data_IF_719295907022
#
_entry.id   IF_719295907022
#
_cell.length_a   1.000
_cell.length_b   1.000
_cell.length_c   1.000
_cell.angle_alpha   90.00
_cell.angle_beta   90.00
_cell.angle_gamma   90.00
#
_symmetry.space_group_name_H-M   'P 1'
#
loop_
_entity.id
_entity.type
_entity.pdbx_description
1 polymer ?
#
# COMPACT_ATOMS: atom_id res chain seq x y z
N UNK A 1 0.65 -23.52 -27.42
CA UNK A 1 1.19 -23.66 -25.90
C UNK A 1 1.14 -22.21 -25.03
N UNK A 2 1.93 -21.33 -25.81
CA UNK A 2 2.31 -20.01 -25.40
C UNK A 2 0.80 -19.28 -24.70
N UNK A 3 -0.21 -19.23 -25.89
CA UNK A 3 -1.95 -18.72 -25.80
C UNK A 3 -2.53 -19.28 -24.41
N UNK A 4 -2.59 -20.47 -24.36
CA UNK A 4 -2.92 -21.12 -23.05
C UNK A 4 -2.38 -20.19 -21.93
N UNK A 5 -1.32 -20.39 -21.88
CA UNK A 5 -0.27 -19.99 -20.59
C UNK A 5 -0.76 -18.65 -20.33
N UNK A 6 -1.19 -17.71 -21.00
CA UNK A 6 -1.57 -16.35 -21.04
C UNK A 6 -3.19 -16.10 -20.16
N UNK A 7 -3.62 -17.32 -20.38
CA UNK A 7 -5.18 -17.25 -19.36
C UNK A 7 -5.27 -17.80 -17.77
N UNK A 8 -3.93 -18.58 -17.62
CA UNK A 8 -3.63 -18.91 -16.07
C UNK A 8 -2.39 -17.92 -15.52
N UNK A 9 -1.96 -17.02 -16.42
CA UNK A 9 -0.95 -15.63 -15.96
C UNK A 9 -2.67 -15.15 -15.51
N UNK A 10 -3.63 -14.80 -15.64
CA UNK A 10 -4.48 -13.66 -15.21
C UNK A 10 -5.30 -14.52 -14.08
N UNK A 11 -4.58 -15.94 -13.71
CA UNK A 11 -5.28 -16.24 -12.23
C UNK A 11 -4.25 -16.13 -11.48
N UNK A 12 -3.17 -16.03 -11.85
CA UNK A 12 -1.83 -15.92 -10.72
C UNK A 12 -2.14 -14.49 -9.96
N UNK A 13 -2.30 -13.74 -10.92
CA UNK A 13 -2.65 -12.17 -10.41
C UNK A 13 -3.92 -11.91 -9.34
N UNK A 14 -4.81 -13.04 -9.73
CA UNK A 14 -6.13 -13.23 -9.04
C UNK A 14 -5.41 -13.23 -7.51
N UNK A 15 -5.71 -12.27 -6.46
CA UNK A 15 -5.70 -11.70 -5.42
C UNK A 15 -4.83 -12.42 -3.92
N UNK A 16 -3.77 -13.50 -4.03
CA UNK A 16 -2.91 -13.42 -3.17
C UNK A 16 -1.37 -13.37 -3.31
N UNK A 17 -1.22 -11.42 -3.30
CA UNK A 17 0.03 -11.74 -2.96
C UNK A 17 0.87 -12.62 -2.34
N UNK A 18 2.73 -12.70 -2.65
CA UNK A 18 3.42 -13.90 -1.71
C UNK A 18 3.69 -13.64 -0.80
N UNK A 19 3.64 -11.98 0.14
CA UNK A 19 3.80 -11.45 1.25
C UNK A 19 2.93 -11.23 1.68
N UNK A 20 1.84 -11.10 1.64
CA UNK A 20 0.69 -10.52 2.61
C UNK A 20 -0.79 -10.60 2.13
N UNK A 21 -0.61 -11.39 1.10
CA UNK A 21 -2.24 -11.83 0.14
C UNK A 21 -2.74 -10.00 -0.33
N UNK A 22 -2.02 -9.07 -0.64
CA UNK A 22 -2.55 -8.38 -1.22
C UNK A 22 -2.01 -8.16 -2.77
N UNK A 23 -3.09 -7.78 -3.92
CA UNK A 23 -2.89 -7.73 -5.41
C UNK A 23 -1.56 -7.06 -5.66
N UNK A 24 -1.26 -8.27 -6.67
CA UNK A 24 0.27 -7.60 -6.69
C UNK A 24 0.05 -6.95 -8.47
N UNK A 25 0.62 -5.71 -8.52
CA UNK A 25 0.73 -4.98 -9.25
C UNK A 25 2.12 -4.31 -10.07
N UNK A 26 1.97 -3.93 -11.06
CA UNK A 26 3.12 -3.41 -12.30
C UNK A 26 4.17 -4.87 -12.35
N UNK A 27 3.78 -5.82 -12.30
CA UNK A 27 4.86 -7.19 -12.99
C UNK A 27 4.50 -7.16 -14.42
N UNK A 28 6.19 -8.27 -14.50
CA UNK A 28 5.88 -8.42 -15.70
C UNK A 28 7.00 -9.96 -15.98
N UNK A 29 5.91 -11.07 -16.41
CA UNK A 29 6.55 -12.08 -16.26
C UNK A 29 6.71 -12.64 -17.45
N UNK A 30 7.94 -13.40 -17.26
CA UNK A 30 8.22 -14.00 -18.43
C UNK A 30 8.65 -15.55 -18.73
N UNK A 31 7.76 -16.44 -19.17
CA UNK A 31 8.04 -17.65 -19.42
C UNK A 31 9.44 -17.82 -20.61
N UNK A 32 10.22 -18.37 -19.98
CA UNK A 32 12.15 -18.76 -20.46
C UNK A 32 11.67 -20.51 -21.49
N UNK A 33 11.19 -21.65 -20.93
CA UNK A 33 11.28 -22.69 -20.95
C UNK A 33 10.28 -23.36 -19.98
N UNK A 34 9.71 -24.80 -20.83
CA UNK A 34 9.07 -25.41 -20.22
C UNK A 34 9.02 -26.95 -20.65
N UNK A 35 8.52 -28.10 -19.77
CA UNK A 35 8.65 -29.59 -20.24
C UNK A 35 6.99 -29.77 -20.35
N UNK A 36 6.98 -30.94 -21.17
CA UNK A 36 5.47 -31.23 -21.30
C UNK A 36 5.56 -32.86 -21.92
N UNK A 37 4.71 -33.32 -20.54
CA UNK A 37 4.41 -34.91 -21.23
C UNK A 37 3.07 -35.28 -21.15
N UNK A 38 2.68 -36.52 -22.40
CA UNK A 38 1.73 -36.34 -22.64
C UNK A 38 0.67 -36.81 -21.87
N UNK A 39 1.45 -37.69 -20.83
CA UNK A 39 0.34 -38.49 -19.09
C UNK A 39 -0.20 -37.56 -18.79
N UNK A 40 1.21 -36.51 -17.99
CA UNK A 40 0.70 -35.96 -17.11
C UNK A 40 0.24 -34.39 -16.95
N UNK A 41 0.93 -34.05 -18.19
CA UNK A 41 0.48 -32.31 -18.35
C UNK A 41 -0.95 -32.32 -18.92
N UNK A 42 -1.72 -32.33 -17.69
CA UNK A 42 -3.55 -31.08 -18.14
C UNK A 42 -3.26 -29.87 -17.43
N UNK A 43 -4.47 -29.22 -17.34
CA UNK A 43 -4.24 -27.69 -17.14
C UNK A 43 -4.02 -27.75 -15.89
N UNK A 44 -4.94 -28.49 -15.11
CA UNK A 44 -4.22 -28.86 -13.80
C UNK A 44 -2.92 -28.77 -13.07
N UNK A 45 -2.39 -29.34 -13.73
CA UNK A 45 -1.17 -29.45 -13.27
C UNK A 45 0.01 -28.10 -13.68
N UNK A 46 -0.35 -27.83 -14.84
CA UNK A 46 0.30 -26.34 -15.50
C UNK A 46 -0.33 -25.64 -14.11
N UNK A 47 -1.27 -25.20 -14.29
CA UNK A 47 -2.05 -23.82 -12.92
C UNK A 47 -0.91 -24.16 -11.60
N UNK A 48 -0.73 -25.66 -11.34
CA UNK A 48 0.18 -25.63 -10.01
C UNK A 48 1.48 -25.16 -10.28
N UNK A 49 1.99 -25.89 -11.42
CA UNK A 49 3.35 -25.62 -11.45
C UNK A 49 3.46 -23.99 -11.73
N UNK A 50 2.41 -23.49 -12.08
CA UNK A 50 3.00 -21.96 -12.62
C UNK A 50 2.55 -21.12 -11.05
N UNK A 51 1.17 -21.74 -10.20
CA UNK A 51 1.54 -21.10 -9.01
C UNK A 51 2.87 -21.66 -7.79
N UNK A 52 3.46 -22.36 -8.33
CA UNK A 52 4.83 -22.66 -7.47
C UNK A 52 5.68 -22.31 -7.96
N UNK A 53 5.82 -21.79 -9.36
CA UNK A 53 7.32 -21.14 -10.06
C UNK A 53 6.89 -19.22 -9.42
N UNK A 54 5.96 -19.27 -9.45
CA UNK A 54 5.38 -17.55 -9.14
C UNK A 54 5.95 -17.59 -7.70
N UNK A 55 5.74 -18.34 -7.25
CA UNK A 55 6.12 -18.60 -5.34
C UNK A 55 7.33 -18.19 -5.17
N UNK A 56 8.60 -19.20 -5.99
CA UNK A 56 9.50 -19.14 -5.86
C UNK A 56 10.04 -18.01 -6.24
N UNK A 57 9.42 -17.48 -7.72
CA UNK A 57 10.49 -16.05 -8.27
C UNK A 57 9.88 -15.05 -7.61
N UNK A 58 8.83 -15.21 -6.94
CA UNK A 58 8.48 -13.95 -5.82
C UNK A 58 9.29 -13.45 -5.04
N UNK A 59 9.92 -14.99 -4.13
CA UNK A 59 10.86 -14.53 -2.94
C UNK A 59 12.58 -13.90 -3.49
N UNK A 60 12.92 -14.50 -4.96
CA UNK A 60 14.06 -14.29 -5.20
C UNK A 60 13.29 -11.88 -6.03
N UNK A 61 12.56 -11.92 -6.51
CA UNK A 61 11.90 -10.76 -6.97
C UNK A 61 12.21 -9.74 -5.91
N UNK A 62 11.93 -9.66 -4.92
CA UNK A 62 12.46 -8.28 -3.72
C UNK A 62 10.78 -7.77 -4.07
N UNK A 63 10.05 -7.98 -3.83
CA UNK A 63 8.60 -7.64 -3.49
C UNK A 63 8.46 -6.82 -2.31
N UNK A 64 8.04 -5.32 -2.73
CA UNK A 64 7.74 -4.56 -1.41
C UNK A 64 6.32 -4.25 -1.44
N UNK A 65 5.50 -4.01 0.02
CA UNK A 65 4.40 -3.78 0.53
C UNK A 65 4.27 -2.49 -0.01
N UNK A 66 3.25 -1.99 -1.29
CA UNK A 66 2.72 -0.67 -1.25
C UNK A 66 1.94 -0.04 -0.45
N UNK A 67 2.10 1.37 0.19
CA UNK A 67 0.99 1.59 0.93
C UNK A 67 0.50 3.02 0.32
N UNK A 68 -1.42 3.17 0.42
CA UNK A 68 -2.16 4.47 -0.37
C UNK A 68 -1.01 5.74 0.23
N UNK A 69 -0.92 6.63 -0.26
CA UNK A 69 -0.30 8.27 0.52
C UNK A 69 -1.43 9.15 -0.01
N UNK A 70 -1.91 9.84 0.95
CA UNK A 70 -3.30 10.53 0.83
C UNK A 70 -2.44 12.02 0.84
N UNK A 71 -2.87 12.67 -0.13
CA UNK A 71 -2.51 14.42 -0.22
C UNK A 71 -3.94 14.91 1.14
N UNK A 72 -3.37 15.75 2.16
CA UNK A 72 -3.95 16.10 3.05
C UNK A 72 -3.71 18.01 2.77
N UNK A 73 -5.34 18.78 2.58
CA UNK A 73 -4.72 20.09 2.93
C UNK A 73 -5.30 20.66 4.04
N UNK A 74 -4.94 20.80 4.80
CA UNK A 74 -5.22 21.38 6.69
C UNK A 74 -5.61 22.81 6.37
N UNK A 75 -6.75 23.58 7.25
CA UNK A 75 -6.96 25.15 6.95
C UNK A 75 -7.38 25.19 8.69
N UNK A 76 -6.12 25.87 9.34
CA UNK A 76 -6.46 25.92 10.10
C UNK A 76 -6.25 27.31 10.65
N UNK A 77 -6.77 28.15 12.05
CA UNK A 77 -5.73 29.35 12.56
C UNK A 77 -4.67 29.36 12.98
N UNK A 78 -3.71 30.27 12.89
CA UNK A 78 -2.09 30.49 12.95
C UNK A 78 -2.01 29.75 14.25
N UNK A 79 -2.55 30.18 15.30
CA UNK A 79 -1.92 29.50 17.16
C UNK A 79 -2.16 27.81 16.86
N UNK A 80 -2.75 27.42 15.68
CA UNK A 80 -2.95 25.71 16.19
C UNK A 80 -1.90 25.20 14.89
N UNK A 81 -1.54 25.51 14.03
CA UNK A 81 -0.66 24.87 13.13
C UNK A 81 0.31 24.20 13.62
N UNK A 82 1.11 24.94 14.47
CA UNK A 82 2.32 24.14 15.33
C UNK A 82 2.16 22.93 15.69
N UNK A 83 0.92 22.59 16.85
CA UNK A 83 -0.05 21.41 17.20
C UNK A 83 -0.39 20.17 15.61
N UNK A 84 -1.04 21.05 14.73
CA UNK A 84 -1.30 20.21 13.79
C UNK A 84 -0.22 19.75 13.10
N UNK A 85 1.01 20.38 12.63
CA UNK A 85 2.17 19.87 11.66
C UNK A 85 3.03 18.89 13.09
N UNK A 86 2.90 19.26 14.23
CA UNK A 86 3.51 18.44 14.97
C UNK A 86 2.70 16.64 15.54
N UNK A 87 1.34 17.16 14.70
CA UNK A 87 0.19 15.44 14.80
C UNK A 87 1.02 14.97 13.64
N UNK A 88 0.57 15.79 12.56
CA UNK A 88 0.82 15.07 11.17
C UNK A 88 2.52 14.18 10.99
N UNK A 89 3.50 14.39 11.67
CA UNK A 89 4.32 14.66 11.70
C UNK A 89 4.75 13.51 12.58
N UNK A 90 3.93 12.89 13.73
CA UNK A 90 3.60 11.77 14.47
C UNK A 90 3.12 10.47 13.54
N UNK A 91 2.39 11.22 12.68
CA UNK A 91 1.51 10.42 12.09
C UNK A 91 2.22 9.80 10.00
N UNK A 92 3.70 9.83 10.90
CA UNK A 92 4.88 9.59 9.40
C UNK A 92 4.09 10.71 8.10
N UNK A 93 3.74 12.18 8.15
CA UNK A 93 3.16 13.10 6.94
C UNK A 93 4.27 13.51 6.84
N UNK A 94 4.15 13.74 5.46
CA UNK A 94 5.68 15.01 5.14
C UNK A 94 4.70 16.06 4.61
N UNK A 95 5.39 17.44 5.62
CA UNK A 95 4.54 18.84 5.03
C UNK A 95 5.77 19.40 3.43
N UNK A 96 4.53 19.33 2.34
CA UNK A 96 4.71 19.86 1.83
C UNK A 96 5.42 21.78 1.03
N UNK A 97 3.91 21.64 1.92
CA UNK A 97 3.64 23.24 1.63
C UNK A 97 2.74 23.82 2.75
N UNK A 98 3.13 25.37 3.11
CA UNK A 98 2.66 26.41 3.96
C UNK A 98 2.23 27.68 3.48
N UNK A 99 0.82 27.64 3.17
CA UNK A 99 0.52 28.95 2.77
C UNK A 99 -0.69 30.16 3.87
N UNK A 100 -0.63 30.74 3.45
CA UNK A 100 -2.02 31.66 3.82
C UNK A 100 -3.07 31.71 2.82
N UNK A 101 -4.21 31.91 3.18
CA UNK A 101 -5.47 31.88 2.52
C UNK A 101 -6.45 32.40 3.47
N UNK A 102 -6.99 33.93 3.10
CA UNK A 102 -7.87 34.42 4.02
C UNK A 102 -8.14 34.49 5.35
N UNK A 103 -6.81 35.02 5.67
CA UNK A 103 -6.39 34.72 7.12
C UNK A 103 -6.31 33.71 8.07
N UNK A 104 -6.47 32.97 7.46
CA UNK A 104 -6.05 31.30 8.04
C UNK A 104 -4.35 30.96 7.51
N UNK A 105 -3.97 29.97 8.27
CA UNK A 105 -3.13 28.98 7.27
C UNK A 105 -3.26 27.43 6.81
N UNK A 106 -2.84 27.25 5.59
CA UNK A 106 -3.21 26.36 4.50
C UNK A 106 -2.01 25.31 4.93
N UNK A 107 -2.24 24.06 5.24
CA UNK A 107 -0.74 23.22 5.21
C UNK A 107 -1.62 21.95 4.63
N UNK A 108 -0.13 21.60 3.76
CA UNK A 108 -0.28 20.45 2.58
C UNK A 108 0.68 19.40 3.08
N UNK A 109 0.16 18.35 2.82
CA UNK A 109 1.32 16.98 3.50
C UNK A 109 0.73 15.89 2.72
N UNK A 110 1.74 14.78 2.38
CA UNK A 110 1.44 13.49 1.91
C UNK A 110 1.81 12.86 3.59
N UNK A 111 0.25 11.90 3.65
CA UNK A 111 0.18 10.90 4.91
C UNK A 111 -0.19 10.08 4.34
N UNK A 112 0.65 8.77 4.99
CA UNK A 112 -0.39 7.34 4.45
C UNK A 112 -1.22 7.06 4.93
N UNK A 113 -2.46 6.65 4.55
CA UNK A 113 -3.68 6.40 5.21
C UNK A 113 -4.23 5.70 6.00
N UNK A 114 -3.23 4.35 6.48
CA UNK A 114 -3.12 3.67 7.92
C UNK A 114 -3.33 4.55 9.01
N UNK A 115 -2.48 5.88 9.12
CA UNK A 115 -2.19 6.74 9.69
C UNK A 115 -3.32 7.25 10.25
N UNK A 116 -4.16 7.80 8.91
CA UNK A 116 -5.37 8.83 8.94
C UNK A 116 -6.45 8.34 9.24
N UNK A 117 -6.90 7.01 10.57
CA UNK A 117 -7.77 6.55 11.21
C UNK A 117 -7.91 7.35 12.35
N UNK A 118 -9.25 8.20 12.79
CA UNK A 118 -9.45 8.33 13.85
C UNK A 118 -8.38 10.67 13.65
N UNK A 119 -8.42 11.11 12.70
CA UNK A 119 -7.47 12.64 12.39
C UNK A 119 -8.72 13.30 12.11
N UNK A 120 -9.96 13.20 12.07
CA UNK A 120 -10.68 14.12 12.01
C UNK A 120 -10.97 14.66 13.98
N UNK A 121 -10.92 13.18 14.60
CA UNK A 121 -11.36 13.70 16.10
C UNK A 121 -9.86 14.34 16.47
N UNK A 122 -8.90 14.11 15.89
CA UNK A 122 -7.67 14.65 16.92
C UNK A 122 -7.47 16.07 16.22
N UNK A 123 -7.88 16.28 15.41
CA UNK A 123 -7.86 17.65 14.18
C UNK A 123 -8.78 18.58 15.01
N UNK A 124 -10.07 18.44 15.17
CA UNK A 124 -10.95 19.07 16.38
C UNK A 124 -10.36 19.29 17.73
N UNK A 125 -9.91 18.29 18.58
CA UNK A 125 -9.24 18.74 19.33
C UNK A 125 -8.36 19.32 19.49
N UNK A 126 -7.16 19.33 18.55
CA UNK A 126 -5.95 20.30 18.06
C UNK A 126 -6.30 22.06 18.03
N UNK A 127 -7.76 22.06 17.26
CA UNK A 127 -8.01 23.38 16.76
C UNK A 127 -9.50 24.03 17.36
N UNK A 128 -9.87 22.84 18.17
CA UNK A 128 -11.19 23.56 19.21
C UNK A 128 -12.40 23.36 18.13
N UNK A 129 -12.51 22.79 17.06
CA UNK A 129 -13.21 22.55 15.63
C UNK A 129 -13.30 23.92 15.03
N UNK A 130 -11.80 24.56 14.91
CA UNK A 130 -12.21 25.59 14.01
C UNK A 130 -11.35 25.37 12.87
N UNK A 131 -10.51 24.37 12.59
CA UNK A 131 -9.79 23.29 11.98
C UNK A 131 -10.79 22.61 10.83
N UNK A 132 -10.15 22.53 9.50
CA UNK A 132 -11.10 21.56 8.46
C UNK A 132 -10.18 21.26 7.59
N UNK A 133 -10.02 19.85 6.86
CA UNK A 133 -9.41 19.29 6.45
C UNK A 133 -10.05 18.81 5.41
N UNK A 134 -9.24 18.68 3.85
CA UNK A 134 -9.72 17.55 3.13
C UNK A 134 -8.55 16.69 2.61
N UNK A 135 -8.78 15.22 2.24
CA UNK A 135 -7.84 14.66 1.89
C UNK A 135 -7.94 13.61 0.73
N UNK A 136 -7.51 14.24 -0.08
CA UNK A 136 -7.75 12.79 -1.93
C UNK A 136 -6.66 11.57 -1.69
N UNK A 137 -7.02 10.78 -2.69
CA UNK A 137 -5.59 9.67 -2.95
C UNK A 137 -4.64 10.73 -3.80
N UNK A 138 -3.63 10.68 -3.37
CA UNK A 138 -2.49 10.97 -4.31
C UNK A 138 -1.73 9.81 -4.95
N UNK A 139 -0.83 8.83 -4.60
CA UNK A 139 0.06 7.59 -4.89
C UNK A 139 0.19 6.59 -3.96
N UNK A 140 0.39 5.32 -4.64
CA UNK A 140 0.94 4.29 -3.83
C UNK A 140 2.59 4.51 -3.50
N UNK A 141 2.70 4.42 -2.63
CA UNK A 141 4.38 4.43 -2.02
C UNK A 141 5.39 2.99 -1.20
N UNK A 142 6.39 3.07 -1.17
CA UNK A 142 6.99 1.91 -0.76
C UNK A 142 6.28 2.04 1.02
N UNK A 143 6.14 0.77 1.56
CA UNK A 143 6.17 0.59 3.36
C UNK A 143 7.34 0.54 3.44
N UNK A 144 7.71 0.99 4.88
CA UNK A 144 9.19 0.97 5.83
C UNK A 144 9.14 -0.52 5.67
N UNK A 145 10.49 -0.77 5.94
CA UNK A 145 10.50 -2.63 6.76
C UNK A 145 10.09 -2.36 7.87
N UNK A 146 10.06 -1.76 8.71
CA UNK A 146 9.48 -2.20 10.39
C UNK A 146 7.68 -2.67 10.20
N UNK A 147 7.40 -1.59 9.18
CA UNK A 147 5.84 -1.71 9.26
C UNK A 147 5.64 -2.77 8.32
N UNK A 148 6.02 -2.96 7.23
CA UNK A 148 6.13 -3.88 6.56
C UNK A 148 6.02 -5.29 7.07
N UNK A 149 7.29 -5.77 7.75
CA UNK A 149 7.28 -6.80 8.22
C UNK A 149 6.17 -7.03 9.66
N UNK A 150 5.16 -6.05 10.18
CA UNK A 150 4.24 -6.45 10.88
C UNK A 150 3.23 -6.83 10.48
N UNK A 151 2.93 -6.03 9.20
CA UNK A 151 2.09 -6.48 8.21
C UNK A 151 2.04 -7.92 7.90
N UNK A 152 2.87 -7.65 7.03
CA UNK A 152 3.61 -9.66 6.87
C UNK A 152 3.21 -10.56 8.08
N UNK A 153 3.90 -10.49 9.56
CA UNK A 153 3.09 -11.41 10.26
C UNK A 153 1.50 -11.17 10.67
N UNK A 154 1.38 -10.44 10.79
CA UNK A 154 -1.05 -10.49 10.97
C UNK A 154 -1.23 -10.80 9.91
N UNK A 155 -0.59 -10.84 8.54
CA UNK A 155 -1.19 -11.47 7.54
C UNK A 155 -0.67 -13.24 7.49
N UNK A 156 0.12 -13.47 7.69
CA UNK A 156 0.51 -15.08 7.83
C UNK A 156 -0.07 -15.46 9.35
N UNK A 157 -0.95 -14.84 9.92
CA UNK A 157 -1.49 -15.54 11.13
C UNK A 157 -0.15 -15.91 12.07
N UNK A 158 0.72 -15.10 12.25
CA UNK A 158 1.58 -15.28 13.48
C UNK A 158 1.30 -14.43 14.69
N UNK A 159 -0.76 -15.52 15.22
CA UNK A 159 -0.58 -14.37 16.63
C UNK A 159 -0.04 -14.92 17.54
N UNK A 160 0.98 -14.32 18.27
CA UNK A 160 2.10 -14.82 19.34
C UNK A 160 0.92 -15.10 20.35
N UNK A 161 0.42 -16.03 20.50
CA UNK A 161 0.15 -16.42 21.86
C UNK A 161 0.75 -16.18 23.15
#
# INVERSE_FOLDING_TARGET
IVASLVGSEMCIRDRNGPLAGYEVDSMKVTLNDGSYHDVDSDQLSFELAAKIGFKNAAKLAKFVIMEPIMKLEVITPEENMGDIVGDLNRRRGQVNDMGDRAGSKVVKADVPLSEMFGYVTSLRTLSSGRATSTMEFSHYAATPSNISEEVIKKANGSVDS
#
